data_IF_510470588407
#
_entry.id   IF_510470588407
#
_cell.length_a   1.000
_cell.length_b   1.000
_cell.length_c   1.000
_cell.angle_alpha   90.00
_cell.angle_beta   90.00
_cell.angle_gamma   90.00
#
_symmetry.space_group_name_H-M   'P 1'
#
loop_
_entity.id
_entity.type
_entity.pdbx_description
1 polymer ?
#
# COMPACT_ATOMS: atom_id res chain seq x y z
N UNK A 1 13.26 -1.60 -16.35
CA UNK A 1 11.87 -1.77 -15.15
C UNK A 1 11.64 -3.42 -14.66
N UNK A 2 11.59 -3.16 -13.56
CA UNK A 2 11.61 -4.84 -13.60
C UNK A 2 10.17 -4.56 -12.91
N UNK A 3 9.19 -6.11 -13.42
CA UNK A 3 8.00 -6.31 -12.80
C UNK A 3 7.73 -6.51 -11.62
N UNK A 4 9.02 -6.92 -10.88
CA UNK A 4 8.84 -7.20 -9.60
C UNK A 4 8.26 -5.59 -8.45
N UNK A 5 8.83 -4.56 -9.12
CA UNK A 5 8.24 -3.08 -8.57
C UNK A 5 7.12 -2.94 -8.62
N UNK A 6 6.47 -3.21 -9.34
CA UNK A 6 4.68 -3.72 -10.02
C UNK A 6 4.09 -4.70 -8.84
N UNK A 7 4.31 -5.99 -9.51
CA UNK A 7 4.17 -7.06 -8.12
C UNK A 7 4.25 -6.59 -6.38
N UNK A 8 5.35 -5.87 -6.09
CA UNK A 8 5.51 -5.42 -4.38
C UNK A 8 4.19 -4.39 -4.39
N UNK A 9 4.45 -3.66 -5.11
CA UNK A 9 2.70 -2.12 -5.23
C UNK A 9 1.28 -3.05 -5.30
N UNK A 10 1.62 -4.09 -5.53
CA UNK A 10 0.10 -4.40 -6.21
C UNK A 10 0.02 -5.67 -4.28
N UNK A 11 1.42 -6.11 -4.16
CA UNK A 11 1.18 -6.40 -2.73
C UNK A 11 0.88 -5.67 -1.36
N UNK A 12 1.17 -4.80 -1.41
CA UNK A 12 1.08 -3.13 -0.49
C UNK A 12 0.37 -2.74 -1.14
N UNK A 13 -0.61 -2.79 -1.74
CA UNK A 13 -1.97 -2.08 -2.45
C UNK A 13 -3.02 -3.08 -1.63
N UNK A 14 -2.84 -4.59 -1.29
CA UNK A 14 -3.47 -5.82 -1.19
C UNK A 14 -3.36 -5.36 0.40
N UNK A 15 -2.81 -5.96 0.95
CA UNK A 15 -2.18 -6.17 2.42
C UNK A 15 -1.54 -4.92 3.54
N UNK A 16 -1.24 -3.99 2.57
CA UNK A 16 -1.20 -2.70 3.82
C UNK A 16 -1.69 -1.59 3.61
N UNK A 17 -2.76 -1.14 4.68
CA UNK A 17 -4.16 -0.47 4.41
C UNK A 17 -3.05 1.19 4.49
N UNK A 18 -2.62 1.43 5.20
CA UNK A 18 -1.64 2.74 5.43
C UNK A 18 -1.15 3.54 3.73
N UNK A 19 -0.68 2.18 3.25
CA UNK A 19 -0.05 2.27 2.05
C UNK A 19 -1.29 2.55 0.70
N UNK A 20 -1.35 1.60 0.81
CA UNK A 20 -3.10 1.87 0.27
C UNK A 20 -3.47 3.36 0.01
N UNK A 21 -4.05 3.56 1.41
CA UNK A 21 -4.85 4.82 1.96
C UNK A 21 -3.42 5.83 0.83
N UNK A 22 -2.22 6.46 1.44
CA UNK A 22 -1.35 7.17 0.41
C UNK A 22 -0.87 7.04 -0.42
N UNK A 23 -0.91 5.93 -1.26
CA UNK A 23 -0.61 5.96 -2.10
C UNK A 23 -2.16 6.18 -3.14
N UNK A 24 -3.49 6.13 -2.68
CA UNK A 24 -4.43 6.45 -3.71
C UNK A 24 -4.57 8.78 -3.55
N UNK A 25 -3.80 9.21 -2.26
CA UNK A 25 -3.83 10.55 -2.11
C UNK A 25 -2.22 10.63 -3.19
N UNK A 26 -1.27 10.29 -2.68
CA UNK A 26 -0.04 10.57 -3.85
C UNK A 26 0.39 9.47 -4.32
N UNK A 27 0.09 8.68 -5.63
CA UNK A 27 0.91 7.73 -5.99
C UNK A 27 2.44 7.64 -5.96
N UNK A 28 2.74 8.59 -6.94
CA UNK A 28 4.36 8.89 -6.52
C UNK A 28 4.98 9.04 -5.45
N UNK A 29 4.21 9.97 -4.45
CA UNK A 29 5.15 9.87 -3.26
C UNK A 29 4.79 8.49 -2.43
N UNK A 30 3.83 8.00 -2.01
CA UNK A 30 3.38 6.80 -1.34
C UNK A 30 4.70 6.00 -2.00
N UNK A 31 5.05 5.76 -3.71
CA UNK A 31 5.86 4.62 -4.03
C UNK A 31 7.38 4.79 -3.76
N UNK A 32 7.58 6.06 -3.78
CA UNK A 32 8.78 6.57 -3.40
C UNK A 32 9.35 6.14 -2.09
N UNK A 33 8.10 6.72 -1.03
CA UNK A 33 8.67 6.33 0.18
C UNK A 33 8.81 5.04 0.65
N UNK A 34 7.41 4.21 0.15
CA UNK A 34 8.18 2.43 -0.04
C UNK A 34 9.38 1.92 -0.77
N UNK A 35 9.95 2.72 -1.22
CA UNK A 35 10.99 2.23 -2.15
C UNK A 35 11.20 1.82 -3.43
N UNK A 36 9.48 2.14 -3.99
CA UNK A 36 9.13 1.39 -5.15
C UNK A 36 9.86 2.32 -6.51
N UNK A 37 10.42 2.19 -7.15
CA UNK A 37 10.54 2.89 -8.56
C UNK A 37 9.84 2.57 -10.02
N UNK A 38 8.63 3.31 -9.96
CA UNK A 38 7.31 2.78 -11.19
C UNK A 38 7.50 4.17 -11.63
N UNK A 39 7.38 3.78 -12.76
CA UNK A 39 7.21 4.69 -14.00
C UNK A 39 5.91 5.43 -14.17
N UNK A 40 5.79 6.32 -14.69
CA UNK A 40 4.13 7.41 -14.56
C UNK A 40 3.22 6.17 -15.33
N UNK A 41 3.59 5.60 -16.24
CA UNK A 41 2.33 4.23 -16.85
C UNK A 41 1.94 3.55 -16.01
N UNK A 42 3.13 2.97 -14.98
CA UNK A 42 2.76 1.80 -13.74
C UNK A 42 1.58 2.30 -12.58
N UNK A 43 2.23 3.44 -12.45
CA UNK A 43 1.73 4.42 -11.39
C UNK A 43 -0.04 4.43 -11.84
N UNK A 44 -0.36 5.03 -13.21
CA UNK A 44 -1.24 4.89 -13.77
C UNK A 44 -2.27 4.19 -13.70
N UNK A 45 -1.49 2.44 -14.71
CA UNK A 45 -1.96 1.20 -13.96
C UNK A 45 -2.81 0.97 -12.60
N UNK A 46 -1.60 1.24 -12.16
CA UNK A 46 -1.89 1.02 -10.48
C UNK A 46 -3.17 1.48 -9.62
N UNK A 47 -3.01 2.87 -10.08
CA UNK A 47 -4.21 4.20 -9.80
C UNK A 47 -5.90 3.38 -10.47
N UNK A 48 -5.77 2.89 -11.43
CA UNK A 48 -6.95 2.17 -12.53
C UNK A 48 -7.56 1.64 -11.23
N UNK A 49 -6.68 0.40 -10.78
CA UNK A 49 -7.42 -0.33 -9.78
C UNK A 49 -8.31 0.19 -8.80
N UNK A 50 -9.71 -0.69 -8.77
CA UNK A 50 -11.03 0.11 -8.19
C UNK A 50 -10.59 -0.08 -6.58
N UNK A 51 -10.59 0.81 -5.56
CA UNK A 51 -10.44 0.84 -4.75
C UNK A 51 -11.59 -0.03 -3.53
N UNK A 52 -12.43 -0.44 -4.28
CA UNK A 52 -13.48 -1.64 -3.87
C UNK A 52 -12.75 -2.98 -3.78
N UNK A 53 -12.34 -3.14 -4.74
CA UNK A 53 -11.95 -4.26 -5.55
C UNK A 53 -10.45 -4.43 -3.92
N UNK A 54 -10.07 -4.00 -4.07
CA UNK A 54 -8.64 -3.77 -3.37
C UNK A 54 -9.09 -3.92 -1.62
N UNK A 55 -9.98 -3.22 -1.09
CA UNK A 55 -10.73 -3.29 -0.07
C UNK A 55 -11.73 -4.63 0.24
N UNK A 56 -12.39 -5.64 -1.07
CA UNK A 56 -12.96 -6.58 -0.66
C UNK A 56 -11.83 -7.62 -0.78
N UNK A 57 -10.92 -7.75 -1.41
CA UNK A 57 -9.44 -8.45 -1.03
C UNK A 57 -9.03 -8.76 -0.29
N UNK A 58 -8.64 -7.74 0.50
CA UNK A 58 -8.18 -7.27 1.60
C UNK A 58 -8.96 -7.87 2.98
N UNK A 59 -9.97 -7.78 2.97
CA UNK A 59 -10.75 -8.11 3.87
C UNK A 59 -11.38 -9.68 3.81
N UNK A 60 -11.09 -11.03 2.48
CA UNK A 60 -10.64 -11.92 2.08
C UNK A 60 -9.39 -12.97 2.59
N UNK A 61 -8.57 -11.71 3.06
CA UNK A 61 -7.53 -12.06 3.13
C UNK A 61 -7.46 -12.44 4.78
N UNK A 62 -6.48 -13.67 5.04
CA UNK A 62 -5.81 -13.69 6.91
C UNK A 62 -5.30 -12.36 7.38
N UNK A 63 -5.57 -12.31 8.50
CA UNK A 63 -5.06 -11.03 9.19
C UNK A 63 -3.58 -11.30 9.06
N UNK A 64 -2.83 -12.41 9.14
CA UNK A 64 -1.40 -12.74 9.33
C UNK A 64 -0.93 -12.40 8.18
N UNK A 65 -1.11 -12.31 7.46
CA UNK A 65 -0.84 -11.74 5.90
C UNK A 65 -0.96 -10.42 5.39
N UNK A 66 -2.21 -9.70 6.33
CA UNK A 66 -2.02 -7.92 6.64
C UNK A 66 -1.08 -7.53 6.94
N UNK A 67 -0.38 -6.12 6.76
CA UNK A 67 0.51 -5.57 7.87
C UNK A 67 -0.56 -4.47 8.40
N UNK A 68 -0.07 -5.26 9.90
CA UNK A 68 -0.68 -4.24 11.18
C UNK A 68 -1.00 -3.02 10.38
N UNK A 69 -1.67 -2.22 10.63
CA UNK A 69 -1.92 -0.76 10.86
C UNK A 69 -0.98 -0.66 12.38
N UNK A 70 0.05 -0.64 13.02
CA UNK A 70 0.41 -0.35 13.79
C UNK A 70 0.04 1.14 13.77
N UNK A 71 -1.37 1.38 14.19
CA UNK A 71 -1.22 3.15 14.48
C UNK A 71 -0.29 3.10 15.83
N UNK A 72 0.46 4.08 15.35
CA UNK A 72 1.75 4.51 16.82
C UNK A 72 0.92 4.86 17.50
N UNK A 73 0.76 4.18 18.91
CA UNK A 73 0.23 4.47 20.41
C UNK A 73 0.87 5.75 20.72
N UNK A 74 0.44 6.62 21.19
CA UNK A 74 1.26 7.77 21.59
C UNK A 74 1.98 6.86 22.30
N UNK A 75 3.49 6.98 22.90
CA UNK A 75 4.17 6.45 23.65
C UNK A 75 3.97 7.31 25.25
N UNK A 76 3.48 6.30 26.18
CA UNK A 76 2.95 6.16 27.45
C UNK A 76 4.28 7.19 27.96
N UNK A 77 4.21 8.70 28.46
CA UNK A 77 5.34 9.16 28.96
C UNK A 77 5.88 8.18 29.85
N UNK A 78 7.25 8.06 29.98
CA UNK A 78 7.77 6.96 31.33
C UNK A 78 7.71 8.25 32.16
N UNK A 79 6.88 7.79 33.01
CA UNK A 79 7.30 8.48 34.53
C UNK A 79 7.73 9.97 34.82
#
# INVERSE_FOLDING_TARGET
>A
MSQQAVETAIGKLSTDEAFRKAFFADPAGASLQAGLRLTPCELSALRAISPGALRRFSAALDDRICRLALETLPEEPRR
#
